data_IF_407115248659
#
_entry.id   IF_407115248659
#
_cell.length_a   1.000
_cell.length_b   1.000
_cell.length_c   1.000
_cell.angle_alpha   90.00
_cell.angle_beta   90.00
_cell.angle_gamma   90.00
#
_symmetry.space_group_name_H-M   'P 1'
#
loop_
_entity.id
_entity.type
_entity.pdbx_description
1 polymer ?
#
# COMPACT_ATOMS: atom_id res chain seq x y z
N UNK A 1 26.70 -20.34 17.14
CA UNK A 1 26.01 -20.51 15.62
C UNK A 1 25.17 -18.87 15.47
N UNK A 2 25.98 -18.11 15.24
CA UNK A 2 24.79 -16.73 14.96
C UNK A 2 24.11 -16.84 13.86
N UNK A 3 22.52 -16.59 14.01
CA UNK A 3 21.55 -16.74 12.70
C UNK A 3 21.65 -15.46 12.41
N UNK A 4 22.49 -15.46 10.80
CA UNK A 4 22.24 -14.61 9.57
C UNK A 4 20.88 -13.53 10.49
N UNK A 5 21.20 -12.28 10.60
CA UNK A 5 20.28 -11.44 10.22
C UNK A 5 19.27 -11.56 8.56
N UNK A 6 18.03 -11.93 8.85
CA UNK A 6 17.23 -12.08 7.47
C UNK A 6 18.31 -10.77 6.38
N UNK A 7 18.57 -11.40 5.12
CA UNK A 7 19.14 -10.06 4.38
C UNK A 7 17.67 -9.38 4.17
N UNK A 8 17.94 -8.10 3.93
CA UNK A 8 16.91 -6.82 4.20
C UNK A 8 15.62 -7.06 3.08
N UNK A 9 16.73 -7.41 1.51
CA UNK A 9 15.26 -8.00 0.91
C UNK A 9 14.68 -9.08 0.83
N UNK A 10 14.95 -9.71 2.15
CA UNK A 10 14.13 -11.71 2.05
C UNK A 10 12.88 -10.75 3.12
N UNK A 11 12.77 -9.18 3.70
CA UNK A 11 12.11 -9.69 4.42
C UNK A 11 10.75 -8.71 3.54
N UNK A 12 10.84 -7.92 2.54
CA UNK A 12 9.89 -7.66 1.99
C UNK A 12 9.09 -8.68 1.34
N UNK A 13 9.91 -9.98 0.70
CA UNK A 13 9.04 -10.72 0.30
C UNK A 13 8.01 -11.72 0.83
N UNK A 14 8.35 -11.46 2.11
CA UNK A 14 7.70 -12.05 3.29
C UNK A 14 5.90 -11.26 3.03
N UNK A 15 5.27 -10.08 2.42
CA UNK A 15 4.62 -9.13 2.64
C UNK A 15 3.98 -8.90 0.94
N UNK A 16 2.92 -9.70 0.74
CA UNK A 16 1.86 -8.73 0.13
C UNK A 16 1.76 -7.65 0.02
N UNK A 17 1.59 -6.41 -0.68
CA UNK A 17 0.88 -5.35 -0.27
C UNK A 17 0.22 -4.82 -1.32
N UNK A 18 -0.68 -3.88 -1.07
CA UNK A 18 -1.43 -3.31 -1.42
C UNK A 18 -1.92 -1.64 -1.45
N UNK A 19 -1.47 -0.91 -2.08
CA UNK A 19 -1.57 0.43 -1.78
C UNK A 19 -2.66 1.16 -2.33
N UNK A 20 -3.73 1.74 -1.58
CA UNK A 20 -4.94 2.55 -2.40
C UNK A 20 -4.62 4.02 -1.99
N UNK A 21 -5.40 4.24 -3.52
CA UNK A 21 -5.37 6.20 -3.85
C UNK A 21 -5.84 7.06 -2.76
N UNK A 22 -5.70 7.81 -2.11
CA UNK A 22 -5.82 8.77 -0.93
C UNK A 22 -6.87 9.47 -1.89
N UNK A 23 -8.04 10.04 -1.43
CA UNK A 23 -8.58 11.62 -2.19
C UNK A 23 -9.17 12.48 -1.33
N UNK A 24 -8.98 13.81 -1.51
CA UNK A 24 -9.68 14.76 -0.46
C UNK A 24 -10.27 15.84 -1.52
N UNK A 25 -11.66 16.34 -1.24
CA UNK A 25 -12.25 17.54 -1.59
C UNK A 25 -11.32 18.68 -1.14
N UNK A 26 -11.01 19.68 -2.01
CA UNK A 26 -10.07 20.45 -2.03
C UNK A 26 -10.85 21.78 -3.10
N UNK A 27 -11.42 23.15 -1.69
CA UNK A 27 -11.85 24.09 -2.49
C UNK A 27 -13.19 23.65 -3.46
N UNK A 28 -13.26 23.11 -4.65
CA UNK A 28 -14.24 23.17 -5.51
C UNK A 28 -13.74 21.65 -6.22
N UNK A 29 -12.57 20.49 -6.22
CA UNK A 29 -12.71 19.92 -7.34
C UNK A 29 -11.68 18.48 -5.93
N UNK A 30 -12.10 17.29 -6.67
CA UNK A 30 -11.31 16.35 -5.89
C UNK A 30 -9.74 16.22 -6.55
N UNK A 31 -9.10 16.13 -5.21
CA UNK A 31 -7.90 15.76 -5.51
C UNK A 31 -7.25 14.27 -5.23
N UNK A 32 -6.85 13.64 -5.99
CA UNK A 32 -6.24 12.21 -5.97
C UNK A 32 -4.88 11.89 -5.76
N UNK A 33 -4.48 11.02 -4.81
CA UNK A 33 -2.49 10.94 -4.83
C UNK A 33 -2.03 9.31 -4.19
N UNK A 34 -1.04 9.21 -4.65
CA UNK A 34 -0.59 8.07 -3.91
C UNK A 34 0.44 7.98 -2.59
N UNK A 35 -0.41 7.38 -1.01
CA UNK A 35 1.16 7.69 -0.32
C UNK A 35 2.61 7.46 -0.71
N UNK A 36 2.59 8.72 0.06
CA UNK A 36 3.86 9.35 -0.24
C UNK A 36 4.70 9.52 -1.77
N UNK A 37 3.69 9.95 -2.28
CA UNK A 37 3.97 10.14 -3.65
C UNK A 37 4.13 12.17 -3.71
N UNK A 38 4.72 12.40 -4.19
CA UNK A 38 5.03 13.80 -4.37
C UNK A 38 4.72 14.62 -5.47
N UNK A 39 3.54 13.48 -6.35
CA UNK A 39 2.64 14.43 -7.42
C UNK A 39 1.41 13.87 -6.86
N UNK A 40 0.24 14.89 -7.22
CA UNK A 40 -1.15 14.49 -7.26
C UNK A 40 -1.82 14.92 -8.32
N UNK A 41 -3.08 14.65 -8.27
CA UNK A 41 -3.76 14.74 -9.69
C UNK A 41 -5.27 15.42 -9.00
N UNK A 42 -6.28 16.69 -10.00
CA UNK A 42 -7.04 16.52 -9.84
C UNK A 42 -8.61 16.53 -10.50
N UNK A 43 -9.67 16.53 -10.26
CA UNK A 43 -10.99 16.36 -11.24
C UNK A 43 -12.27 16.77 -10.74
N UNK A 44 -13.13 17.36 -11.24
CA UNK A 44 -14.71 17.96 -11.05
C UNK A 44 -14.77 17.27 -10.30
N UNK A 45 -14.89 15.20 -10.17
CA UNK A 45 -15.27 14.28 -9.52
C UNK A 45 -14.18 13.36 -8.28
N UNK A 46 -14.80 12.50 -7.71
CA UNK A 46 -13.33 11.36 -6.77
C UNK A 46 -13.29 10.53 -7.98
N UNK A 47 -14.52 10.18 -8.83
CA UNK A 47 -14.09 9.12 -10.09
C UNK A 47 -13.12 9.36 -11.16
N UNK A 48 -13.38 10.65 -11.36
CA UNK A 48 -12.49 11.50 -12.66
C UNK A 48 -11.07 11.56 -11.88
N UNK A 49 -10.99 12.11 -10.62
CA UNK A 49 -9.33 12.14 -10.24
C UNK A 49 -9.11 10.39 -10.18
N UNK A 50 -9.66 9.79 -9.42
CA UNK A 50 -8.90 8.71 -9.25
C UNK A 50 -8.43 7.61 -11.01
N UNK A 51 -9.22 7.81 -11.74
CA UNK A 51 -9.20 8.12 -12.93
C UNK A 51 -7.93 8.30 -14.11
N UNK A 52 -7.76 9.52 -13.33
CA UNK A 52 -6.56 10.66 -14.13
C UNK A 52 -5.80 10.38 -12.68
N UNK A 53 -5.70 9.44 -11.83
CA UNK A 53 -4.38 8.76 -10.89
C UNK A 53 -3.68 8.24 -11.74
N UNK A 54 -4.49 7.10 -12.08
CA UNK A 54 -4.23 5.88 -12.71
C UNK A 54 -3.66 6.31 -14.26
N UNK A 55 -4.24 7.15 -14.80
CA UNK A 55 -3.75 7.47 -16.02
C UNK A 55 -2.32 8.15 -15.88
N UNK A 56 -2.13 8.93 -14.80
CA UNK A 56 -0.71 9.92 -14.50
C UNK A 56 0.26 8.69 -13.84
N UNK A 57 -0.11 7.97 -13.52
CA UNK A 57 0.55 6.75 -12.78
C UNK A 57 1.62 5.95 -14.27
N UNK A 58 0.47 5.41 -15.47
CA UNK A 58 0.87 4.50 -16.63
C UNK A 58 1.52 5.30 -17.10
N UNK A 59 1.51 6.80 -17.57
CA UNK A 59 2.43 7.93 -18.15
C UNK A 59 3.88 7.68 -17.47
N UNK A 60 3.89 8.33 -16.02
CA UNK A 60 4.90 8.30 -15.60
C UNK A 60 5.97 6.93 -15.76
N UNK A 61 5.30 5.83 -15.86
CA UNK A 61 5.88 4.33 -15.33
C UNK A 61 6.45 4.42 -17.12
N UNK A 62 5.75 4.63 -18.36
CA UNK A 62 6.22 4.84 -19.31
C UNK A 62 7.07 5.83 -19.72
N UNK A 63 7.51 6.57 -19.28
CA UNK A 63 7.92 7.86 -19.54
C UNK A 63 9.30 7.63 -18.15
N UNK A 64 9.67 6.29 -17.35
CA UNK A 64 10.70 5.98 -16.74
C UNK A 64 10.80 7.02 -15.71
N UNK A 65 9.63 8.10 -15.27
CA UNK A 65 9.74 8.92 -14.36
C UNK A 65 8.87 8.27 -13.01
N UNK A 66 8.77 6.89 -13.10
CA UNK A 66 7.89 6.15 -11.69
C UNK A 66 9.25 5.87 -10.67
N UNK A 67 8.67 7.43 -10.12
CA UNK A 67 9.27 7.33 -8.72
C UNK A 67 8.01 6.19 -7.68
N UNK A 68 7.20 5.79 -8.21
CA UNK A 68 5.91 4.79 -7.91
C UNK A 68 6.35 3.59 -7.87
N UNK A 69 7.44 2.75 -8.14
CA UNK A 69 7.56 1.50 -7.57
C UNK A 69 8.06 1.96 -6.13
N UNK A 70 6.48 1.90 -5.42
CA UNK A 70 6.07 2.25 -3.81
C UNK A 70 7.99 1.34 -3.36
N UNK A 71 8.41 1.94 -3.04
CA UNK A 71 9.92 1.70 -3.18
C UNK A 71 9.92 0.46 -2.19
N UNK A 72 11.02 -0.34 -2.44
CA UNK A 72 11.32 -0.74 -1.00
C UNK A 72 11.86 -0.07 -0.02
N UNK A 73 12.26 1.37 -0.08
CA UNK A 73 12.01 2.30 1.29
C UNK A 73 10.59 2.35 1.84
N UNK A 74 9.61 2.76 0.88
CA UNK A 74 8.35 2.85 0.88
C UNK A 74 7.79 2.32 1.95
N UNK A 75 7.66 0.83 1.39
CA UNK A 75 7.02 -0.77 1.76
C UNK A 75 8.10 -0.75 3.07
N UNK A 76 9.31 -0.48 3.12
CA UNK A 76 10.13 -0.92 4.72
C UNK A 76 9.46 0.11 5.53
N UNK A 77 9.29 1.42 5.46
CA UNK A 77 8.95 2.37 6.35
C UNK A 77 7.41 1.98 6.69
N UNK A 78 6.19 1.41 5.90
CA UNK A 78 5.07 1.23 6.37
C UNK A 78 5.10 -0.01 7.30
N UNK A 79 5.82 -1.03 6.87
CA UNK A 79 6.74 -2.02 8.24
C UNK A 79 6.62 -1.67 9.76
N UNK A 80 7.48 -0.78 9.34
CA UNK A 80 7.93 -0.33 10.59
C UNK A 80 7.06 0.90 11.25
N UNK A 81 6.25 1.40 10.63
CA UNK A 81 5.24 2.26 11.51
C UNK A 81 4.10 2.51 9.45
N UNK A 82 2.62 2.31 10.61
CA UNK A 82 1.81 2.28 9.60
C UNK A 82 1.72 3.62 8.87
N UNK A 83 1.70 3.33 7.82
CA UNK A 83 1.17 4.59 6.86
C UNK A 83 -0.04 4.34 5.94
N UNK A 84 -0.95 5.60 6.05
CA UNK A 84 -2.39 5.42 5.69
C UNK A 84 -2.33 4.98 4.15
N UNK A 85 -3.54 4.49 3.67
CA UNK A 85 -3.03 3.81 2.11
C UNK A 85 -2.59 3.12 1.83
N UNK A 86 -1.48 2.49 3.01
CA UNK A 86 -0.72 1.07 2.52
C UNK A 86 -0.97 0.14 3.48
N UNK A 87 -1.05 -1.19 2.78
CA UNK A 87 -1.61 -2.10 3.62
C UNK A 87 -0.71 -3.72 3.28
N UNK A 88 -0.39 -4.29 4.54
CA UNK A 88 0.63 -5.36 4.12
C UNK A 88 0.11 -6.23 4.92
N UNK A 89 -0.08 -7.42 3.98
CA UNK A 89 -0.49 -9.27 4.55
C UNK A 89 0.77 -10.20 4.25
N UNK A 90 0.73 -11.39 5.05
CA UNK A 90 1.25 -11.88 4.53
C UNK A 90 1.38 -12.73 3.01
N UNK A 91 2.41 -12.97 2.42
CA UNK A 91 2.50 -13.42 1.03
C UNK A 91 2.04 -14.35 0.68
N UNK A 92 2.01 -15.56 1.78
CA UNK A 92 1.57 -17.38 1.66
C UNK A 92 -0.33 -16.89 2.06
N UNK A 93 -0.28 -16.42 2.74
CA UNK A 93 -2.20 -15.63 3.14
C UNK A 93 -2.62 -14.97 1.76
N UNK A 94 -1.87 -14.13 1.62
CA UNK A 94 -2.38 -13.31 -0.06
C UNK A 94 -2.63 -14.59 -0.96
N UNK A 95 -1.48 -15.16 -1.35
CA UNK A 95 -1.52 -16.26 -2.69
C UNK A 95 -2.55 -17.14 -2.49
N UNK A 96 -2.82 -17.85 -1.45
CA UNK A 96 -4.29 -18.59 -1.14
C UNK A 96 -5.46 -17.83 -1.44
N UNK A 97 -5.76 -16.25 -0.61
CA UNK A 97 -6.70 -16.08 -0.73
C UNK A 97 -7.07 -15.52 -2.48
N UNK A 98 -6.17 -15.45 -2.83
CA UNK A 98 -6.33 -14.70 -4.59
C UNK A 98 -6.35 -15.86 -5.23
N UNK A 99 -6.16 -17.43 -4.51
CA UNK A 99 -6.65 -18.32 -5.00
C UNK A 99 -7.94 -19.13 -5.43
N UNK A 100 -8.86 -18.16 -4.16
CA UNK A 100 -10.25 -18.69 -3.37
C UNK A 100 -11.01 -17.86 -4.21
N UNK A 101 -10.75 -16.42 -5.22
CA UNK A 101 -11.63 -15.08 -5.33
C UNK A 101 -12.07 -14.81 -4.13
N UNK A 102 -11.54 -14.11 -2.98
CA UNK A 102 -11.69 -13.78 -2.20
C UNK A 102 -11.82 -12.29 -2.20
N UNK A 103 -12.47 -11.55 -1.38
CA UNK A 103 -12.34 -9.92 -1.63
C UNK A 103 -10.75 -9.81 -1.03
N UNK A 104 -10.26 -9.52 -1.81
CA UNK A 104 -8.59 -9.20 -1.34
C UNK A 104 -8.50 -7.74 -0.74
N UNK A 105 -9.60 -6.55 -0.50
CA UNK A 105 -9.56 -5.62 0.01
C UNK A 105 -9.92 -5.44 1.14
N UNK A 106 -11.16 -6.09 1.64
CA UNK A 106 -11.45 -6.25 2.79
C UNK A 106 -10.53 -7.33 3.73
N UNK A 107 -9.27 -8.31 2.96
CA UNK A 107 -8.24 -9.00 3.73
C UNK A 107 -7.16 -7.97 3.93
N UNK A 108 -7.16 -7.11 2.99
CA UNK A 108 -6.02 -6.48 3.58
C UNK A 108 -6.08 -5.69 4.48
N UNK A 109 -7.15 -5.19 4.50
CA UNK A 109 -7.37 -4.28 6.15
C UNK A 109 -7.60 -4.97 6.90
N UNK A 110 -8.05 -6.04 7.22
CA UNK A 110 -8.08 -6.67 7.99
C UNK A 110 -7.29 -7.31 8.81
N UNK A 111 -5.93 -7.69 7.84
CA UNK A 111 -4.57 -8.17 7.46
C UNK A 111 -3.58 -7.31 8.59
N UNK A 112 -3.83 -5.92 8.13
CA UNK A 112 -3.31 -4.29 8.39
C UNK A 112 -3.67 -4.30 9.94
N UNK A 113 -4.96 -4.33 10.29
CA UNK A 113 -5.83 -3.96 11.41
C UNK A 113 -4.94 -5.15 12.51
N UNK A 114 -4.91 -6.09 12.05
CA UNK A 114 -3.91 -7.11 13.22
C UNK A 114 -2.42 -7.23 13.43
N UNK A 115 -2.44 -6.70 12.40
CA UNK A 115 -0.49 -6.16 12.43
C UNK A 115 -0.80 -5.16 13.20
N UNK A 116 -1.14 -4.39 12.99
CA UNK A 116 -0.70 -2.72 13.67
C UNK A 116 -1.11 -2.95 15.42
N UNK A 117 -2.23 -3.65 15.65
CA UNK A 117 -2.84 -4.16 16.96
C UNK A 117 -2.00 -4.70 18.02
N UNK A 118 -1.09 -5.24 17.44
CA UNK A 118 0.48 -6.28 18.22
C UNK A 118 -0.69 -7.36 18.84
N UNK A 119 0.17 -8.55 19.53
CA UNK A 119 -0.66 -9.22 19.89
C UNK A 119 -1.29 -8.98 21.66
N UNK A 120 -2.26 -8.73 21.11
CA UNK A 120 -3.30 -8.20 22.31
C UNK A 120 -2.74 -8.80 23.28
N UNK A 121 -1.81 -8.50 24.38
CA UNK A 121 -1.54 -8.36 26.05
C UNK A 121 -2.96 -8.87 26.21
N UNK A 122 -2.93 -9.74 26.89
CA UNK A 122 -3.50 -10.57 27.92
C UNK A 122 -3.39 -10.62 29.16
N UNK A 123 -3.61 -9.32 30.09
CA UNK A 123 -3.33 -9.31 31.24
C UNK A 123 -3.42 -10.64 32.19
N UNK A 124 -2.52 -10.85 33.78
CA UNK A 124 -2.82 -12.27 33.94
C UNK A 124 -4.36 -12.05 34.67
#
# INVERSE_FOLDING_TARGET
MTQAAPNEPDVLMQWAFHVRPQTSFEEDHWVAWYPDARWRVSAESKDAALKQLSEEYLRRVNAGEDDSDYSDAVRRAHLQQPIPGIYAMDAAAYSELRASQADLDTAFEDAERSRTSGPQWKAP
#
